data_IF_039192848817
#
_entry.id   IF_039192848817
#
_cell.length_a   1.000
_cell.length_b   1.000
_cell.length_c   1.000
_cell.angle_alpha   90.00
_cell.angle_beta   90.00
_cell.angle_gamma   90.00
#
_symmetry.space_group_name_H-M   'P 1'
#
loop_
_entity.id
_entity.type
_entity.pdbx_description
1 polymer ?
#
# COMPACT_ATOMS: atom_id res chain seq x y z
N UNK A 1 24.86 16.81 -4.16
CA UNK A 1 23.81 16.32 -4.09
C UNK A 1 22.87 16.60 -4.96
N UNK A 2 22.27 15.87 -5.65
CA UNK A 2 20.81 15.96 -6.83
C UNK A 2 19.77 16.07 -5.56
N UNK A 3 18.41 16.89 -5.48
CA UNK A 3 17.67 17.50 -4.96
C UNK A 3 16.31 16.71 -5.78
N UNK A 4 15.64 15.68 -5.13
CA UNK A 4 14.84 15.18 -6.03
C UNK A 4 13.58 16.04 -6.34
N UNK A 5 13.27 17.28 -5.27
CA UNK A 5 12.17 17.69 -5.50
C UNK A 5 12.54 18.85 -6.91
N UNK A 6 14.13 18.93 -7.47
CA UNK A 6 14.12 19.25 -9.10
C UNK A 6 13.58 18.60 -10.21
N UNK A 7 13.44 17.04 -9.64
CA UNK A 7 13.15 16.07 -10.71
C UNK A 7 12.01 15.89 -10.64
N UNK A 8 11.34 15.75 -9.53
CA UNK A 8 9.90 15.12 -9.28
C UNK A 8 9.09 16.19 -8.01
N UNK A 9 7.87 16.49 -8.59
CA UNK A 9 6.74 17.45 -8.31
C UNK A 9 6.44 16.54 -6.92
N UNK A 10 6.52 15.11 -7.09
CA UNK A 10 5.25 14.61 -5.33
C UNK A 10 6.50 13.55 -5.19
N UNK A 11 6.56 12.98 -4.06
CA UNK A 11 7.30 11.54 -3.98
C UNK A 11 6.03 10.99 -3.21
N UNK A 12 6.03 9.71 -3.40
CA UNK A 12 4.61 8.64 -2.78
C UNK A 12 5.47 7.36 -2.72
N UNK A 13 5.46 7.45 -0.91
CA UNK A 13 6.19 6.37 -0.63
C UNK A 13 5.54 5.42 0.12
N UNK A 14 5.66 3.92 0.31
CA UNK A 14 4.42 2.69 0.53
C UNK A 14 4.77 2.22 0.62
N UNK A 15 4.40 1.12 1.10
CA UNK A 15 4.73 0.10 2.21
C UNK A 15 3.63 -1.06 2.16
N UNK A 16 3.89 -2.01 1.61
CA UNK A 16 2.94 -3.41 1.58
C UNK A 16 3.35 -4.48 2.93
N UNK A 17 2.24 -5.09 3.15
CA UNK A 17 1.92 -6.39 3.67
C UNK A 17 1.42 -7.27 2.90
N UNK A 18 1.75 -8.65 2.76
CA UNK A 18 1.64 -9.46 1.80
C UNK A 18 1.33 -10.96 2.98
N UNK A 19 1.23 -11.96 1.77
CA UNK A 19 0.47 -13.51 2.16
C UNK A 19 1.87 -13.83 2.51
N UNK A 20 3.09 -13.86 1.51
CA UNK A 20 4.35 -14.26 1.12
C UNK A 20 5.04 -13.45 0.04
N UNK A 21 5.57 -14.18 -0.43
CA UNK A 21 7.10 -13.80 -1.46
C UNK A 21 6.70 -14.19 -2.62
N UNK A 22 5.73 -14.95 -3.24
CA UNK A 22 5.66 -15.88 -4.01
C UNK A 22 4.77 -15.08 -5.23
N UNK A 23 5.34 -14.84 -6.10
CA UNK A 23 4.38 -14.14 -7.28
C UNK A 23 3.34 -15.48 -7.87
N UNK A 24 2.22 -14.90 -8.20
CA UNK A 24 0.89 -15.39 -8.62
C UNK A 24 -0.10 -16.00 -7.75
N UNK A 25 0.59 -16.26 -6.45
CA UNK A 25 -0.21 -17.30 -5.06
C UNK A 25 -0.13 -16.25 -4.02
N UNK A 26 0.72 -15.67 -3.90
CA UNK A 26 0.61 -14.84 -2.36
C UNK A 26 0.31 -13.18 -3.09
N UNK A 27 -0.93 -12.45 -1.78
CA UNK A 27 -1.46 -11.43 -1.97
C UNK A 27 -0.90 -10.38 -1.01
N UNK A 28 -1.21 -9.07 -1.74
CA UNK A 28 -1.33 -8.06 -0.84
C UNK A 28 -2.28 -7.97 0.01
N UNK A 29 -2.19 -7.87 1.44
CA UNK A 29 -2.95 -8.03 2.56
C UNK A 29 -2.99 -6.57 2.86
N UNK A 30 -2.34 -5.54 2.77
CA UNK A 30 -2.50 -4.09 3.67
C UNK A 30 -1.33 -3.24 2.71
N UNK A 31 -2.11 -1.88 2.47
CA UNK A 31 -0.45 -1.30 1.88
C UNK A 31 -1.03 0.34 2.25
N UNK A 32 0.30 0.91 3.12
CA UNK A 32 0.16 2.30 3.73
C UNK A 32 0.72 2.98 2.81
N UNK A 33 0.89 4.30 1.92
CA UNK A 33 1.41 5.03 1.77
C UNK A 33 1.20 6.80 1.99
N UNK A 34 2.00 7.46 1.29
CA UNK A 34 1.69 8.97 2.30
C UNK A 34 2.57 9.94 0.90
N UNK A 35 2.07 10.72 0.51
CA UNK A 35 2.55 11.81 -0.81
C UNK A 35 3.08 12.50 -0.18
N UNK A 36 4.38 12.92 -0.46
CA UNK A 36 5.04 14.60 -0.19
C UNK A 36 5.14 15.36 -1.05
N UNK A 37 5.45 16.21 -1.25
CA UNK A 37 5.91 17.80 -1.78
C UNK A 37 6.63 18.23 -0.77
N UNK A 38 7.87 18.65 -1.76
CA UNK A 38 8.99 19.39 -1.09
C UNK A 38 9.14 19.01 0.36
N UNK A 39 8.80 17.72 1.08
CA UNK A 39 9.45 17.71 1.95
C UNK A 39 8.18 17.04 2.95
N UNK A 40 6.86 18.29 2.37
CA UNK A 40 5.47 18.19 3.28
C UNK A 40 4.58 16.82 3.05
N UNK A 41 4.13 16.18 3.79
CA UNK A 41 2.92 15.61 3.31
C UNK A 41 1.64 16.10 3.20
N UNK A 42 1.31 15.55 1.96
CA UNK A 42 -0.09 15.88 1.18
C UNK A 42 -1.48 15.34 1.55
N UNK A 43 -0.73 14.13 1.88
CA UNK A 43 -2.03 13.20 1.77
C UNK A 43 -1.54 11.58 2.13
N UNK A 44 -2.26 10.76 2.91
CA UNK A 44 -1.99 9.60 2.89
C UNK A 44 -3.17 8.75 2.39
N UNK A 45 -3.21 7.17 2.65
CA UNK A 45 -3.93 5.94 2.14
C UNK A 45 -2.96 4.85 2.73
N UNK A 46 -4.24 4.22 3.52
CA UNK A 46 -3.92 3.37 4.21
C UNK A 46 -5.53 2.00 4.29
N UNK A 47 -4.76 1.04 3.79
CA UNK A 47 -5.81 0.00 3.71
C UNK A 47 -5.35 -1.62 3.67
N UNK A 48 -6.55 -2.03 4.70
CA UNK A 48 -6.09 -3.87 4.55
C UNK A 48 -7.06 -4.07 3.49
N UNK A 49 -6.73 -5.25 2.91
CA UNK A 49 -6.95 -6.15 1.41
C UNK A 49 -7.78 -7.10 1.88
N UNK A 50 -9.03 -7.45 1.15
CA UNK A 50 -9.46 -8.93 1.72
C UNK A 50 -8.82 -9.56 1.35
N UNK A 51 -8.94 -10.78 1.39
CA UNK A 51 -8.47 -12.06 0.54
C UNK A 51 -9.79 -12.78 -0.06
N UNK A 52 -9.83 -13.80 -1.35
CA UNK A 52 -10.37 -14.07 -2.30
C UNK A 52 -10.88 -15.27 -1.13
N UNK A 53 -12.18 -15.25 -1.31
CA UNK A 53 -13.36 -16.41 -0.41
C UNK A 53 -12.42 -17.19 -0.36
N UNK A 54 -12.82 -18.39 0.97
CA UNK A 54 -12.00 -19.05 0.14
C UNK A 54 -10.67 -19.71 1.32
N UNK A 55 -10.19 -18.24 1.34
CA UNK A 55 -8.72 -17.99 1.38
C UNK A 55 -8.32 -18.04 3.11
N UNK A 56 -7.15 -17.99 3.69
CA UNK A 56 -6.99 -17.58 4.59
C UNK A 56 -5.03 -17.26 4.99
N UNK A 57 -4.74 -16.61 5.99
CA UNK A 57 -3.77 -16.03 5.96
C UNK A 57 -3.02 -17.59 7.08
N UNK A 58 -1.73 -17.27 5.96
CA UNK A 58 -1.25 -18.17 6.98
C UNK A 58 -0.62 -18.01 8.47
N UNK A 59 -0.86 -18.49 9.58
CA UNK A 59 -0.88 -17.96 10.75
C UNK A 59 0.59 -17.66 11.47
N UNK A 60 1.71 -17.57 10.46
CA UNK A 60 2.86 -16.77 10.37
C UNK A 60 3.10 -15.13 10.25
N UNK A 61 1.73 -15.04 9.48
CA UNK A 61 1.68 -13.63 8.80
C UNK A 61 1.14 -13.16 10.00
N UNK A 62 -0.07 -13.21 10.46
CA UNK A 62 -0.69 -13.08 11.67
C UNK A 62 0.28 -12.90 12.78
N UNK A 63 1.20 -13.55 13.02
CA UNK A 63 1.79 -13.62 14.10
C UNK A 63 3.51 -12.35 14.03
N UNK A 64 3.39 -12.15 12.21
CA UNK A 64 4.51 -11.17 12.12
C UNK A 64 3.71 -10.23 12.21
N UNK A 65 2.30 -9.27 11.30
CA UNK A 65 1.93 -8.51 10.99
C UNK A 65 0.62 -8.37 12.36
N UNK A 66 0.33 -8.75 12.85
CA UNK A 66 -0.44 -8.67 13.63
C UNK A 66 -2.29 -9.04 12.86
N UNK A 67 -1.94 -8.84 11.49
CA UNK A 67 -3.35 -8.45 10.87
C UNK A 67 -3.86 -10.21 10.84
N UNK A 68 -5.28 -10.12 11.08
CA UNK A 68 -6.06 -11.50 11.27
C UNK A 68 -7.29 -11.75 10.49
N UNK A 69 -7.43 -12.88 9.91
CA UNK A 69 -8.44 -13.29 9.16
C UNK A 69 -9.76 -12.42 9.24
N UNK A 70 -10.15 -12.34 10.54
CA UNK A 70 -11.48 -11.32 11.19
C UNK A 70 -11.42 -9.77 10.70
N UNK A 71 -10.00 -9.60 10.93
CA UNK A 71 -9.52 -7.99 10.44
C UNK A 71 -9.84 -7.68 8.85
N UNK A 72 -9.77 -8.94 7.81
CA UNK A 72 -9.06 -8.55 6.93
C UNK A 72 -10.78 -8.45 6.26
N UNK A 73 -12.01 -9.79 6.64
CA UNK A 73 -12.92 -9.49 6.46
C UNK A 73 -13.92 -8.47 6.72
N UNK A 74 -13.58 -7.82 8.04
CA UNK A 74 -14.75 -6.62 8.29
C UNK A 74 -13.97 -5.82 8.13
N UNK A 75 -12.68 -5.34 8.08
CA UNK A 75 -12.37 -3.85 7.76
C UNK A 75 -11.51 -3.93 6.09
N UNK A 76 -11.46 -5.05 5.71
CA UNK A 76 -10.89 -5.39 4.49
C UNK A 76 -11.68 -4.60 3.18
N UNK A 77 -11.32 -3.79 2.12
CA UNK A 77 -11.55 -3.55 0.93
C UNK A 77 -11.34 -4.43 -0.08
N UNK A 78 -11.59 -4.45 -1.65
CA UNK A 78 -11.50 -5.72 -2.59
C UNK A 78 -9.72 -4.70 -3.29
N UNK A 79 -9.07 -5.40 -3.47
CA UNK A 79 -8.08 -4.88 -4.40
C UNK A 79 -8.08 -3.43 -5.56
N UNK A 80 -9.05 -3.72 -5.83
CA UNK A 80 -9.61 -2.88 -6.76
C UNK A 80 -10.03 -1.46 -6.21
N UNK A 81 -10.56 -1.38 -4.78
CA UNK A 81 -10.76 -0.27 -3.85
C UNK A 81 -9.72 0.08 -3.03
N UNK A 82 -8.75 -0.54 -3.15
CA UNK A 82 -7.19 -0.08 -2.41
C UNK A 82 -6.61 0.60 -3.87
N UNK A 83 -6.64 0.23 -4.70
CA UNK A 83 -5.47 0.41 -6.04
C UNK A 83 -6.09 1.88 -6.44
N UNK A 84 -7.48 1.86 -6.33
CA UNK A 84 -7.95 3.38 -6.87
C UNK A 84 -7.50 4.09 -5.64
N UNK A 85 -7.47 3.84 -4.74
CA UNK A 85 -7.06 4.67 -2.91
C UNK A 85 -5.43 5.24 -3.47
N UNK A 86 -4.90 4.16 -3.64
CA UNK A 86 -3.43 4.51 -3.89
C UNK A 86 -3.28 5.50 -4.70
N UNK A 87 -3.81 5.38 -5.91
CA UNK A 87 -3.51 5.51 -7.43
C UNK A 87 -4.01 7.09 -7.55
N UNK A 88 -4.94 7.76 -6.55
CA UNK A 88 -5.34 9.02 -5.62
C UNK A 88 -4.39 9.95 -5.25
N UNK A 89 -3.54 9.25 -5.00
CA UNK A 89 -1.96 9.89 -4.45
C UNK A 89 -0.79 10.49 -5.54
N UNK A 90 -1.31 9.92 -7.12
CA UNK A 90 -1.09 10.11 -7.80
C UNK A 90 -1.45 11.75 -8.59
N UNK A 91 -2.83 11.73 -8.34
CA UNK A 91 -3.54 12.86 -8.93
C UNK A 91 -2.82 14.28 -8.97
N UNK A 92 -2.80 14.56 -10.19
CA UNK A 92 -2.31 15.82 -10.14
C UNK A 92 -0.91 16.57 -10.25
N UNK A 93 -0.13 14.94 -10.22
CA UNK A 93 1.10 15.16 -10.18
C UNK A 93 1.89 14.99 -11.87
N UNK A 94 2.83 15.40 -12.02
CA UNK A 94 3.64 15.64 -13.63
C UNK A 94 4.22 14.37 -13.55
N UNK A 95 5.22 14.84 -12.53
CA UNK A 95 6.44 13.60 -12.58
C UNK A 95 6.74 13.33 -11.40
N UNK A 96 5.74 12.21 -10.99
CA UNK A 96 5.75 11.39 -9.45
C UNK A 96 6.97 10.44 -9.13
N UNK A 97 7.39 10.49 -8.16
CA UNK A 97 8.65 9.29 -7.48
C UNK A 97 7.94 8.33 -6.75
N UNK A 98 7.61 7.26 -7.13
CA UNK A 98 7.34 6.24 -6.01
C UNK A 98 8.60 5.43 -5.69
N UNK A 99 8.39 5.38 -4.07
CA UNK A 99 9.44 4.80 -3.18
C UNK A 99 8.72 3.69 -2.42
N UNK A 100 9.24 2.44 -2.77
CA UNK A 100 8.92 1.16 -1.94
C UNK A 100 9.77 0.87 -0.61
N UNK A 101 8.82 0.73 0.58
CA UNK A 101 9.91 0.61 1.65
C UNK A 101 10.08 -0.69 2.02
#
# INVERSE_FOLDING_TARGET
>A
MMELWNEFDRLVVFDTETTGIEFGTDRIIEIGAAALENGEEQGDFNALIRLPAGQTLPHFITQLTGITDEQLRDEGVDDRTAAEGFCRLLDGAEQPLLVAY
#
